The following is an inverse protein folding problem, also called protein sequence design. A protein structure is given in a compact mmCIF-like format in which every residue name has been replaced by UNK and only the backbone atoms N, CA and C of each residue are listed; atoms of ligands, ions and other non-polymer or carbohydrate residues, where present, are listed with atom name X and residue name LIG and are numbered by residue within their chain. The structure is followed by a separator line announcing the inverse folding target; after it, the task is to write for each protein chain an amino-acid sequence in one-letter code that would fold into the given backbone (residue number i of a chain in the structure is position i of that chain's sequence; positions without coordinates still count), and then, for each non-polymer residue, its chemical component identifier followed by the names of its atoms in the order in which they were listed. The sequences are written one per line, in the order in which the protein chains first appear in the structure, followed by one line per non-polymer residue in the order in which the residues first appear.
data_IF_229697843941
#
_entry.id   IF_229697843941
#
_cell.length_a   1.000
_cell.length_b   1.000
_cell.length_c   1.000
_cell.angle_alpha   90.00
_cell.angle_beta   90.00
_cell.angle_gamma   90.00
#
_symmetry.space_group_name_H-M   'P 1'
#
loop_
_entity.id
_entity.type
_entity.pdbx_description
1 polymer ?
#
# COMPACT_ATOMS: atom_id res chain seq x y z
N UNK A 1 -18.06 1.24 -3.92
CA UNK A 1 -17.54 1.90 -4.60
C UNK A 1 -16.76 3.29 -3.02
N UNK A 2 -15.56 2.89 -3.35
CA UNK A 2 -15.16 3.30 -1.80
C UNK A 2 -15.30 4.81 -1.26
N UNK A 3 -15.43 5.45 -0.07
CA UNK A 3 -15.57 6.70 0.25
C UNK A 3 -14.52 7.46 0.92
N UNK A 4 -13.56 8.16 0.50
CA UNK A 4 -12.73 8.83 0.76
C UNK A 4 -12.39 9.92 1.60
N UNK A 5 -11.69 9.87 2.74
CA UNK A 5 -11.01 11.21 3.42
C UNK A 5 -10.34 12.61 2.31
N UNK A 6 -10.58 13.66 3.04
CA UNK A 6 -10.42 14.32 2.72
C UNK A 6 -8.82 14.41 2.33
N UNK A 7 -8.04 13.84 3.42
CA UNK A 7 -6.72 14.23 3.56
C UNK A 7 -6.40 13.12 2.21
N UNK A 8 -6.97 11.58 2.36
CA UNK A 8 -6.17 10.50 1.48
C UNK A 8 -6.21 11.47 0.10
N UNK A 9 -7.69 11.94 -0.43
CA UNK A 9 -7.62 13.08 -1.55
C UNK A 9 -6.43 13.68 -1.87
N UNK A 10 -6.01 14.85 -0.97
CA UNK A 10 -4.92 15.43 -0.98
C UNK A 10 -3.95 14.78 -1.30
N UNK A 11 -3.30 13.49 -0.71
CA UNK A 11 -2.17 13.06 -0.50
C UNK A 11 -2.34 12.19 -2.09
N UNK A 12 -3.25 11.58 -2.31
CA UNK A 12 -3.28 10.75 -3.86
C UNK A 12 -2.40 11.90 -4.99
N UNK A 13 -1.61 10.59 -5.41
CA UNK A 13 -0.35 11.44 -6.68
C UNK A 13 0.41 12.73 -6.15
N UNK A 14 0.39 12.49 -4.88
CA UNK A 14 1.67 13.50 -4.32
C UNK A 14 2.96 12.75 -4.02
N UNK A 15 3.78 12.75 -5.13
CA UNK A 15 5.09 11.78 -4.69
C UNK A 15 6.03 12.65 -3.92
N UNK A 16 7.23 12.55 -2.76
CA UNK A 16 8.12 13.20 -2.44
C UNK A 16 9.12 12.23 -2.88
N UNK A 17 10.05 12.86 -2.89
CA UNK A 17 11.58 12.58 -2.98
C UNK A 17 11.81 12.18 -1.16
N UNK A 18 12.12 11.08 -1.15
CA UNK A 18 12.41 10.43 0.26
C UNK A 18 13.72 9.72 0.95
N UNK A 19 14.45 9.35 -0.71
CA UNK A 19 15.70 9.32 -0.79
C UNK A 19 16.59 10.01 -1.79
N UNK A 20 18.04 10.50 -1.48
CA UNK A 20 18.45 11.47 -2.33
C UNK A 20 19.64 10.48 -2.61
N UNK A 21 20.26 9.54 -3.11
CA UNK A 21 21.73 9.05 -3.47
C UNK A 21 22.27 9.58 -4.95
N UNK A 22 23.34 10.24 -4.17
CA UNK A 22 24.76 11.09 -5.35
C UNK A 22 25.62 9.49 -4.72
N UNK A 23 25.65 8.81 -6.21
CA UNK A 23 26.56 8.00 -6.66
C UNK A 23 27.87 8.28 -7.37
N UNK A 24 28.56 8.18 -7.28
CA UNK A 24 30.19 8.44 -8.09
C UNK A 24 30.57 7.30 -9.36
N UNK A 25 29.98 8.09 -9.91
CA UNK A 25 30.24 7.15 -11.71
C UNK A 25 31.70 5.75 -11.54
N UNK A 26 32.59 5.59 -10.75
CA UNK A 26 33.49 4.33 -11.17
C UNK A 26 32.74 3.38 -11.19
N UNK A 27 31.76 2.84 -10.51
CA UNK A 27 31.33 1.57 -10.11
C UNK A 27 29.98 1.56 -10.61
N UNK A 28 28.99 2.58 -11.30
CA UNK A 28 27.95 2.24 -11.78
C UNK A 28 27.86 2.18 -13.79
N UNK A 29 26.94 1.04 -13.58
CA UNK A 29 26.89 1.07 -15.42
C UNK A 29 25.32 0.91 -15.56
N UNK A 30 25.00 0.77 -16.63
CA UNK A 30 23.72 0.69 -17.15
C UNK A 30 23.35 -0.16 -18.42
N UNK A 31 22.44 -1.16 -18.36
CA UNK A 31 22.28 -1.72 -19.29
C UNK A 31 20.52 -0.64 -19.51
N UNK A 32 19.42 -1.81 -20.63
CA UNK A 32 18.57 -1.30 -21.43
C UNK A 32 17.50 -1.24 -20.18
N UNK A 33 17.63 -2.48 -19.15
CA UNK A 33 16.82 -2.64 -17.80
C UNK A 33 17.43 -2.59 -16.32
N UNK A 34 18.21 -2.15 -16.58
CA UNK A 34 19.29 -2.54 -14.98
C UNK A 34 19.89 -0.90 -14.50
N UNK A 35 20.45 -0.85 -13.55
CA UNK A 35 21.54 0.08 -12.89
C UNK A 35 22.40 -0.92 -12.34
N UNK A 36 23.50 -1.37 -12.32
CA UNK A 36 24.67 -1.85 -11.94
C UNK A 36 25.36 -1.24 -10.71
N UNK A 37 25.65 -1.22 -9.92
CA UNK A 37 26.80 -0.91 -8.82
C UNK A 37 28.37 -1.44 -8.29
N UNK A 38 28.82 -1.74 -8.27
CA UNK A 38 29.84 -2.80 -7.92
C UNK A 38 30.40 -2.53 -6.94
N UNK A 39 30.13 -0.93 -6.06
CA UNK A 39 30.38 -0.87 -4.92
C UNK A 39 29.28 -1.17 -3.93
N UNK A 40 27.96 -1.84 -4.39
CA UNK A 40 27.21 -2.10 -3.15
C UNK A 40 26.22 -0.58 -2.65
N UNK A 41 26.46 0.57 -3.43
CA UNK A 41 25.95 1.51 -3.04
C UNK A 41 24.27 1.88 -3.06
N UNK A 42 23.65 0.75 -4.01
CA UNK A 42 22.22 0.37 -4.37
C UNK A 42 21.41 -0.28 -2.87
N UNK A 43 21.57 -0.82 -1.85
CA UNK A 43 21.36 -1.18 -0.65
C UNK A 43 19.93 -0.26 -0.24
N UNK A 44 20.10 0.70 0.12
CA UNK A 44 18.57 1.36 0.58
C UNK A 44 17.40 1.42 -0.32
N UNK A 45 17.70 0.63 -1.77
CA UNK A 45 16.16 1.06 -2.35
C UNK A 45 15.67 -0.74 -2.62
N UNK A 46 14.23 -0.87 -2.62
CA UNK A 46 13.80 -2.07 -2.49
C UNK A 46 12.66 -1.95 -3.58
N UNK A 47 12.23 -3.31 -3.82
CA UNK A 47 11.56 -3.37 -4.89
C UNK A 47 10.09 -3.01 -4.80
N UNK A 48 9.47 -2.25 -5.88
CA UNK A 48 8.61 -1.52 -5.68
C UNK A 48 8.89 0.20 -5.51
N UNK A 49 9.95 0.56 -5.20
CA UNK A 49 10.46 1.83 -4.88
C UNK A 49 10.00 2.34 -6.91
N UNK A 50 9.34 3.55 -6.50
CA UNK A 50 9.62 4.94 -8.09
C UNK A 50 10.83 5.78 -7.91
N UNK A 51 12.16 5.76 -8.87
CA UNK A 51 13.32 6.41 -9.09
C UNK A 51 13.32 6.98 -10.04
N UNK A 52 13.74 8.26 -9.43
CA UNK A 52 13.96 9.27 -10.70
C UNK A 52 15.72 8.81 -10.78
N UNK A 53 16.29 8.40 -12.47
CA UNK A 53 17.60 8.91 -12.48
C UNK A 53 17.81 9.89 -13.33
N UNK A 54 18.87 10.23 -12.95
CA UNK A 54 19.87 11.45 -14.21
C UNK A 54 21.16 11.13 -14.08
N UNK A 55 21.80 10.78 -15.07
CA UNK A 55 22.90 10.08 -15.38
C UNK A 55 23.14 10.47 -17.04
N UNK A 56 24.72 10.61 -16.91
CA UNK A 56 24.78 10.57 -18.77
C UNK A 56 24.01 9.92 -19.60
N UNK A 57 23.25 10.24 -20.70
CA UNK A 57 22.21 10.09 -21.77
C UNK A 57 21.27 8.95 -21.16
N UNK A 58 20.87 9.99 -19.73
CA UNK A 58 19.60 9.25 -18.97
C UNK A 58 18.96 10.23 -18.28
N UNK A 59 18.33 11.16 -18.60
CA UNK A 59 17.97 12.57 -18.00
C UNK A 59 16.63 12.57 -17.71
N UNK A 60 16.03 12.63 -16.39
CA UNK A 60 15.45 12.53 -15.58
C UNK A 60 13.79 11.50 -16.19
N UNK A 61 14.62 10.36 -16.09
CA UNK A 61 13.94 9.00 -16.46
C UNK A 61 13.46 8.54 -14.90
N UNK A 62 11.82 8.48 -15.09
CA UNK A 62 11.33 7.96 -14.08
C UNK A 62 10.93 6.54 -14.65
N UNK A 63 11.20 5.79 -13.10
CA UNK A 63 10.59 3.80 -13.19
C UNK A 63 10.42 3.42 -12.22
N UNK A 64 10.35 2.61 -12.32
CA UNK A 64 9.82 1.29 -10.85
C UNK A 64 10.70 -0.03 -11.00
N UNK A 65 11.25 0.52 -9.41
CA UNK A 65 12.48 -0.92 -9.69
C UNK A 65 11.57 -1.93 -9.39
N UNK A 66 11.77 -3.24 -9.87
CA UNK A 66 11.05 -4.64 -9.60
C UNK A 66 12.10 -5.65 -9.53
N UNK A 67 13.30 -5.21 -9.09
CA UNK A 67 13.93 -6.08 -8.59
C UNK A 67 15.48 -5.49 -8.50
N UNK A 68 15.81 -5.75 -6.58
CA UNK A 68 16.68 -5.04 -6.14
C UNK A 68 17.75 -5.73 -5.22
N UNK A 69 18.93 -5.71 -5.22
CA UNK A 69 20.31 -5.93 -4.62
C UNK A 69 20.54 -4.76 -4.07
N UNK A 70 21.97 -4.62 -3.51
CA UNK A 70 22.86 -3.67 -3.13
C UNK A 70 23.91 -3.50 -4.54
N UNK A 71 23.99 -4.33 -5.19
CA UNK A 71 25.04 -3.87 -6.70
C UNK A 71 24.18 -3.86 -7.70
N UNK A 72 22.20 -3.97 -7.78
CA UNK A 72 21.49 -4.34 -9.17
C UNK A 72 20.01 -3.49 -8.77
N UNK A 73 19.73 -2.65 -9.32
CA UNK A 73 18.43 -2.32 -9.38
C UNK A 73 17.91 -3.22 -11.01
N UNK A 74 17.02 -3.68 -11.36
CA UNK A 74 15.97 -4.17 -12.32
C UNK A 74 14.88 -2.78 -12.21
N UNK A 75 14.05 -2.96 -13.98
CA UNK A 75 13.28 -2.47 -14.54
C UNK A 75 12.72 -3.15 -15.88
N UNK A 76 11.95 -2.27 -16.15
CA UNK A 76 11.27 -2.47 -17.01
C UNK A 76 12.19 -2.82 -18.40
N UNK A 77 11.80 -3.37 -19.74
CA UNK A 77 13.01 -3.74 -21.06
C UNK A 77 12.47 -2.19 -21.67
N UNK A 78 13.75 -1.77 -21.78
CA UNK A 78 13.67 0.02 -22.71
C UNK A 78 13.80 1.18 -21.75
N UNK A 79 14.25 0.60 -20.57
CA UNK A 79 13.97 1.71 -19.82
C UNK A 79 14.97 2.95 -19.75
N UNK A 80 16.64 2.01 -19.99
CA UNK A 80 17.83 2.98 -20.24
C UNK A 80 18.34 3.22 -21.47
N UNK A 81 18.81 3.92 -21.77
CA UNK A 81 19.81 3.82 -22.91
C UNK A 81 20.98 3.51 -22.48
N UNK A 82 21.66 2.62 -22.74
CA UNK A 82 23.31 1.92 -22.67
C UNK A 82 24.29 3.22 -22.40
N UNK A 83 25.06 2.87 -21.38
CA UNK A 83 25.98 4.55 -21.15
C UNK A 83 27.30 3.36 -20.21
N UNK A 84 27.88 3.81 -21.00
CA UNK A 84 29.63 3.31 -20.08
C UNK A 84 29.80 4.30 -18.70
N UNK A 85 30.29 2.74 -18.03
CA UNK A 85 31.06 3.32 -16.51
C UNK A 85 31.48 4.89 -16.49
N UNK A 86 31.55 5.49 -15.59
CA UNK A 86 32.31 6.81 -15.72
C UNK A 86 31.59 8.54 -15.50
N UNK A 87 30.20 8.33 -15.63
CA UNK A 87 29.04 9.55 -15.82
C UNK A 87 28.82 9.71 -13.91
N UNK A 88 28.60 10.96 -13.66
CA UNK A 88 27.97 11.26 -12.64
C UNK A 88 26.78 10.24 -12.51
N UNK A 89 25.71 10.19 -11.21
CA UNK A 89 24.27 9.51 -11.32
C UNK A 89 23.83 10.00 -10.24
N UNK A 90 22.48 10.66 -10.39
CA UNK A 90 21.86 10.97 -9.32
C UNK A 90 20.53 10.21 -9.43
N UNK A 91 20.21 9.26 -8.04
CA UNK A 91 19.06 8.22 -8.34
C UNK A 91 17.90 8.72 -6.68
N UNK A 92 17.01 9.16 -6.96
CA UNK A 92 16.31 9.37 -6.29
C UNK A 92 15.04 8.59 -5.86
N UNK A 93 14.66 7.83 -4.75
CA UNK A 93 13.67 7.26 -4.55
C UNK A 93 12.25 8.10 -4.46
N UNK A 94 10.79 8.54 -4.48
CA UNK A 94 9.96 8.88 -4.76
C UNK A 94 9.08 7.58 -3.65
N UNK A 95 8.43 8.21 -2.52
CA UNK A 95 7.57 7.25 -2.00
C UNK A 95 6.31 8.37 -1.83
N UNK A 96 5.51 7.14 -1.64
CA UNK A 96 3.85 8.30 -1.34
C UNK A 96 3.37 8.47 -2.66
N UNK A 97 2.00 9.11 -2.69
CA UNK A 97 1.30 9.18 -3.60
C UNK A 97 0.35 7.81 -4.07
N UNK A 98 0.78 6.81 -4.26
CA UNK A 98 0.45 5.62 -4.64
C UNK A 98 -0.78 5.33 -3.63
N UNK A 99 -2.17 4.66 -4.02
CA UNK A 99 -3.09 4.80 -2.74
C UNK A 99 -2.99 3.80 -2.34
N UNK A 100 -1.58 2.78 -2.58
CA UNK A 100 -1.35 1.35 -1.88
C UNK A 100 -0.45 2.40 -0.57
N UNK A 101 0.79 2.75 -1.10
CA UNK A 101 1.41 3.99 -0.12
C UNK A 101 0.73 4.86 1.11
N UNK A 102 -0.45 5.14 0.63
CA UNK A 102 -1.12 6.61 1.81
C UNK A 102 -1.89 5.56 3.05
N UNK A 103 -2.42 4.44 2.29
CA UNK A 103 -2.93 3.24 4.09
C UNK A 103 -1.94 2.18 4.16
N UNK A 104 -0.77 2.23 3.57
CA UNK A 104 0.04 0.94 4.25
C UNK A 104 0.19 0.88 5.64
N UNK A 105 0.24 -0.30 5.89
CA UNK A 105 0.67 -1.21 7.52
C UNK A 105 -0.61 -0.54 8.61
N UNK A 106 -2.20 -0.41 7.46
CA UNK A 106 -2.78 0.37 8.54
C UNK A 106 -3.99 -0.48 9.05
N UNK A 107 -5.32 -0.54 9.59
CA UNK A 107 -5.80 -1.90 9.76
C UNK A 107 -7.55 -1.59 9.34
N UNK A 108 -8.24 -2.47 9.62
CA UNK A 108 -10.07 -2.28 8.68
C UNK A 108 -10.66 -3.00 9.50
N UNK A 109 -11.75 -1.71 10.14
CA UNK A 109 -12.56 -1.90 11.39
C UNK A 109 -13.88 -1.93 10.96
N UNK A 110 -14.45 -3.16 11.25
CA UNK A 110 -15.87 -3.26 10.97
C UNK A 110 -17.17 -2.87 11.92
N UNK A 111 -18.26 -2.47 11.19
CA UNK A 111 -19.24 -1.89 12.06
C UNK A 111 -20.62 -2.74 11.17
N UNK A 112 -21.75 -2.24 12.16
CA UNK A 112 -22.96 -2.39 11.96
C UNK A 112 -23.69 -1.09 11.08
N UNK A 113 -24.51 -1.56 10.48
CA UNK A 113 -25.61 0.19 9.59
C UNK A 113 -25.30 0.01 8.67
N UNK A 114 -25.41 1.50 8.39
CA UNK A 114 -25.26 2.24 7.33
C UNK A 114 -23.67 3.10 7.49
N UNK A 115 -23.04 2.78 6.39
CA UNK A 115 -21.44 3.52 6.14
C UNK A 115 -21.96 4.95 6.15
N UNK A 116 -21.02 5.76 6.60
CA UNK A 116 -21.05 7.55 6.38
C UNK A 116 -20.96 8.14 5.47
N UNK A 117 -21.55 9.29 5.06
CA UNK A 117 -21.68 9.52 3.67
C UNK A 117 -20.18 10.02 3.14
N UNK A 118 -19.10 10.23 3.70
CA UNK A 118 -17.89 10.17 3.65
C UNK A 118 -17.07 9.98 4.67
N UNK A 119 -15.66 9.66 4.37
CA UNK A 119 -14.65 8.72 5.96
C UNK A 119 -14.32 10.20 6.42
N UNK A 120 -14.52 11.19 6.44
CA UNK A 120 -14.66 12.45 7.28
C UNK A 120 -15.05 12.22 8.31
N UNK A 121 -16.69 11.61 8.54
CA UNK A 121 -17.51 12.08 9.18
C UNK A 121 -17.13 10.73 10.80
N UNK A 122 -17.23 11.03 12.00
CA UNK A 122 -17.73 9.61 12.58
C UNK A 122 -18.17 8.71 12.30
N UNK A 123 -17.50 7.67 12.86
CA UNK A 123 -17.67 5.60 12.63
C UNK A 123 -19.30 6.36 13.34
N UNK A 124 -20.12 5.38 12.68
CA UNK A 124 -21.39 5.20 12.87
C UNK A 124 -21.73 3.47 13.38
N UNK A 125 -22.67 2.98 14.31
CA UNK A 125 -23.15 1.71 14.59
C UNK A 125 -22.11 1.30 15.60
N UNK A 126 -21.97 -0.30 15.75
CA UNK A 126 -21.42 -0.79 16.75
C UNK A 126 -20.08 -1.65 16.11
N UNK A 127 -18.89 -1.18 16.70
CA UNK A 127 -17.81 -1.60 15.96
C UNK A 127 -17.99 -3.24 16.36
N UNK A 128 -17.63 -4.10 14.96
CA UNK A 128 -17.92 -5.63 15.35
C UNK A 128 -16.45 -6.40 15.00
N UNK A 129 -15.02 -5.89 14.68
CA UNK A 129 -13.77 -6.50 14.56
C UNK A 129 -13.03 -4.99 14.07
N UNK A 130 -11.56 -5.74 14.72
CA UNK A 130 -10.37 -5.29 13.92
C UNK A 130 -9.21 -6.00 13.11
N UNK A 131 -9.47 -5.86 11.95
CA UNK A 131 -8.93 -6.84 10.93
C UNK A 131 -7.45 -6.15 10.90
N UNK A 132 -6.66 -7.08 11.00
CA UNK A 132 -4.77 -6.28 11.16
C UNK A 132 -4.48 -7.98 10.83
N UNK A 133 -3.21 -7.74 10.01
CA UNK A 133 -2.41 -9.04 9.75
C UNK A 133 -2.15 -10.02 10.85
N UNK A 134 -3.21 -11.49 9.98
CA UNK A 134 -3.04 -12.67 11.17
C UNK A 134 -3.46 -12.62 12.44
N UNK A 135 -5.10 -11.45 12.67
CA UNK A 135 -6.08 -11.06 13.54
C UNK A 135 -4.49 -10.80 14.80
N UNK A 136 -3.31 -9.91 14.81
CA UNK A 136 -2.52 -9.39 15.74
C UNK A 136 -3.02 -8.57 16.30
N UNK A 137 -2.20 -8.17 17.58
CA UNK A 137 -2.59 -6.89 18.24
C UNK A 137 -1.67 -6.03 17.03
N UNK A 138 -2.34 -5.16 16.81
CA UNK A 138 -1.92 -3.52 16.51
C UNK A 138 -2.06 -2.46 16.80
N UNK A 139 -0.76 -1.76 16.64
CA UNK A 139 -0.38 -0.35 17.80
C UNK A 139 -0.37 0.68 16.62
N UNK A 140 -1.03 1.80 17.14
CA UNK A 140 -1.25 2.36 16.09
C UNK A 140 0.23 3.47 16.01
N UNK A 141 0.44 3.88 14.70
CA UNK A 141 1.60 4.65 14.31
C UNK A 141 3.29 3.25 14.46
N UNK A 142 2.52 1.85 14.06
CA UNK A 142 3.85 0.71 14.05
C UNK A 142 3.71 -0.37 13.09
N UNK A 143 4.05 0.00 12.46
CA UNK A 143 3.83 -0.90 10.67
C UNK A 143 3.82 -2.69 11.40
N UNK A 144 4.02 -2.91 12.43
CA UNK A 144 3.95 -4.67 13.16
C UNK A 144 2.41 -4.26 12.89
N UNK A 145 2.32 -5.65 12.16
CA UNK A 145 0.48 -6.59 12.22
C UNK A 145 -0.13 -5.44 11.41
N UNK A 146 0.55 -4.34 11.04
CA UNK A 146 -0.56 -3.78 9.81
C UNK A 146 -0.84 -4.29 8.58
N UNK A 147 -1.74 -4.10 7.65
CA UNK A 147 -2.32 -4.88 6.57
C UNK A 147 -2.15 -3.82 5.44
N UNK A 148 -1.69 -4.59 4.37
CA UNK A 148 -1.30 -3.65 3.09
C UNK A 148 -2.07 -4.25 1.93
N UNK A 149 -2.31 -2.62 0.99
CA UNK A 149 -2.56 -3.72 -0.59
C UNK A 149 -1.53 -4.05 -1.53
N UNK A 150 -1.73 -4.85 -2.41
CA UNK A 150 -0.81 -5.48 -3.04
C UNK A 150 -0.78 -4.65 -3.97
N UNK A 151 -0.20 -5.63 -5.70
CA UNK A 151 -0.32 -4.54 -6.84
C UNK A 151 -1.54 -4.71 -7.58
N UNK A 152 -1.64 -3.65 -8.23
CA UNK A 152 -2.77 -3.99 -9.20
C UNK A 152 -2.96 -5.45 -10.31
N UNK A 153 -3.90 -5.70 -10.14
CA UNK A 153 -4.45 -7.17 -10.88
C UNK A 153 -5.90 -6.16 -11.70
N UNK A 154 -5.64 -6.40 -12.80
CA UNK A 154 -6.12 -4.99 -13.96
C UNK A 154 -6.74 -3.91 -13.12
N UNK A 155 -8.02 -3.28 -12.93
CA UNK A 155 -7.80 -1.84 -12.86
C UNK A 155 -8.36 -1.98 -11.22
N UNK A 156 -8.08 -3.61 -10.13
CA UNK A 156 -7.96 -3.80 -9.16
C UNK A 156 -7.08 -3.69 -7.88
N UNK A 157 -7.08 -3.19 -7.21
CA UNK A 157 -6.03 -3.59 -5.99
C UNK A 157 -6.43 -4.69 -4.91
N UNK A 158 -5.73 -5.56 -4.87
CA UNK A 158 -5.89 -6.79 -3.80
C UNK A 158 -5.19 -6.37 -2.37
N UNK A 159 -5.10 -7.66 -2.15
CA UNK A 159 -4.36 -7.79 -0.66
C UNK A 159 -2.91 -8.17 -0.92
N UNK A 160 -2.01 -7.27 -0.51
CA UNK A 160 -0.83 -7.79 -0.38
C UNK A 160 -0.12 -9.57 -0.40
N UNK A 161 0.99 -9.86 -0.69
CA UNK A 161 1.44 -10.37 -0.21
C UNK A 161 2.48 -10.67 0.66
N UNK A 162 2.12 -11.69 1.84
CA UNK A 162 3.80 -11.44 2.36
C UNK A 162 4.88 -11.76 2.08
N UNK A 163 6.23 -10.62 2.00
CA UNK A 163 7.38 -11.05 1.56
C UNK A 163 8.20 -11.80 2.35
N UNK A 164 8.01 -12.49 3.34
CA UNK A 164 8.04 -13.41 4.05
C UNK A 164 7.40 -14.59 3.92
N UNK A 165 6.32 -14.58 3.58
CA UNK A 165 5.95 -15.98 3.23
C UNK A 165 5.62 -16.65 1.87
N UNK A 166 5.31 -15.58 1.33
CA UNK A 166 4.54 -15.51 -0.12
C UNK A 166 3.59 -15.24 -0.95
N UNK A 167 2.94 -15.78 0.08
CA UNK A 167 1.19 -16.03 0.70
C UNK A 167 1.08 -14.60 0.61
N UNK A 168 -0.39 -14.49 0.42
CA UNK A 168 -1.73 -13.35 0.58
C UNK A 168 -2.04 -13.20 1.51
N UNK A 169 -1.57 -11.85 2.26
CA UNK A 169 -1.62 -11.34 3.60
C UNK A 169 -3.30 -11.82 4.32
N UNK A 170 -3.09 -12.65 5.18
CA UNK A 170 -4.21 -13.24 6.09
C UNK A 170 -4.76 -11.72 6.95
N UNK A 171 -6.00 -11.61 6.25
CA UNK A 171 -6.21 -10.14 7.11
C UNK A 171 -7.50 -10.65 8.36
N UNK A 172 -7.51 -10.89 9.31
CA UNK A 172 -8.31 -11.53 10.68
C UNK A 172 -8.74 -10.87 11.61
N UNK A 173 -9.38 -10.63 12.50
CA UNK A 173 -9.67 -10.25 13.26
C UNK A 173 -10.31 -11.85 14.72
N UNK A 174 -10.54 -11.18 15.87
CA UNK A 174 -11.25 -11.86 16.86
C UNK A 174 -13.10 -10.91 16.67
N UNK A 175 -14.36 -11.62 17.33
CA UNK A 175 -15.51 -10.68 16.81
C UNK A 175 -15.32 -9.67 18.43
N UNK A 176 -15.22 -8.50 18.35
CA UNK A 176 -15.95 -7.73 19.59
C UNK A 176 -17.20 -7.72 20.24
N UNK A 177 -18.23 -7.63 19.08
CA UNK A 177 -19.34 -8.11 19.23
C UNK A 177 -19.97 -8.32 18.85
N UNK A 178 -21.97 -9.12 19.04
CA UNK A 178 -22.29 -9.71 18.28
C UNK A 178 -23.24 -8.22 17.06
N UNK A 179 -23.34 -8.81 15.79
CA UNK A 179 -24.27 -8.31 14.91
C UNK A 179 -23.52 -8.49 13.55
N UNK A 180 -23.84 -8.00 12.60
CA UNK A 180 -24.22 -7.99 10.73
C UNK A 180 -23.07 -7.01 10.79
N UNK A 181 -22.30 -7.13 10.28
CA UNK A 181 -21.38 -6.29 9.65
C UNK A 181 -21.52 -5.64 8.01
N UNK A 182 -21.94 -4.25 8.54
CA UNK A 182 -22.75 -3.09 7.43
C UNK A 182 -21.44 -2.37 6.07
N UNK A 183 -20.25 -2.57 6.64
CA UNK A 183 -19.40 -1.49 6.14
C UNK A 183 -17.87 -1.59 7.15
N UNK A 184 -17.46 -0.92 6.28
CA UNK A 184 -16.25 -1.07 7.31
C UNK A 184 -15.36 0.01 6.62
N UNK A 185 -13.92 0.84 7.64
CA UNK A 185 -13.11 1.68 7.43
C UNK A 185 -12.11 1.24 7.76
N UNK A 186 -10.75 1.45 6.64
CA UNK A 186 -9.51 1.32 6.45
C UNK A 186 -9.42 2.68 6.84
N UNK A 187 -8.04 2.50 8.13
CA UNK A 187 -7.17 3.47 8.85
C UNK A 187 -5.76 3.54 7.95
N UNK A 188 -5.13 4.74 7.57
CA UNK A 188 -3.47 4.30 7.86
C UNK A 188 -3.01 3.96 9.18
N UNK A 189 -1.47 3.35 8.77
CA UNK A 189 -1.04 3.19 10.09
C UNK A 189 -1.25 4.37 11.67
N UNK A 190 -1.61 5.66 11.59
CA UNK A 190 -1.94 6.44 12.39
C UNK A 190 -3.17 6.26 12.25
N UNK A 191 -4.00 6.10 13.14
CA UNK A 191 -5.43 5.81 13.98
C UNK A 191 -6.15 7.17 14.49
N UNK A 192 -6.59 8.03 13.85
CA UNK A 192 -7.75 8.55 14.42
C UNK A 192 -9.24 8.29 13.84
N UNK A 193 -9.78 8.14 15.19
CA UNK A 193 -11.38 8.05 15.24
C UNK A 193 -12.11 9.10 15.30
N UNK A 194 -13.29 9.11 15.33
CA UNK A 194 -14.19 10.23 15.15
C UNK A 194 -14.51 11.12 14.09
N UNK A 195 -15.08 12.55 13.89
CA UNK A 195 -14.57 13.36 12.71
C UNK A 195 -13.37 13.72 13.14
N UNK A 196 -12.95 13.78 11.30
CA UNK A 196 -11.62 13.91 10.74
C UNK A 196 -11.70 14.36 9.75
N UNK A 197 -10.51 15.56 9.36
CA UNK A 197 -10.44 16.14 8.09
C UNK A 197 -8.95 16.00 7.92
N UNK A 198 -8.10 15.21 8.65
CA UNK A 198 -6.66 14.80 8.72
C UNK A 198 -5.87 13.78 8.98
N UNK A 199 -7.09 12.91 9.16
CA UNK A 199 -7.09 11.17 8.96
C UNK A 199 -7.20 10.94 7.88
N UNK A 200 -6.17 10.22 7.36
CA UNK A 200 -6.09 9.20 6.10
C UNK A 200 -6.62 7.92 6.15
N UNK A 201 -8.35 7.91 5.52
CA UNK A 201 -9.16 6.99 5.93
C UNK A 201 -9.89 6.42 4.86
N UNK A 202 -10.45 5.40 4.27
CA UNK A 202 -11.45 5.21 3.58
C UNK A 202 -12.87 4.06 3.65
N UNK A 203 -14.13 3.99 3.38
CA UNK A 203 -14.65 3.55 3.81
C UNK A 203 -15.45 2.61 2.79
N UNK A 204 -15.55 1.16 3.06
CA UNK A 204 -16.51 0.37 2.09
C UNK A 204 -17.55 -0.45 2.82
N UNK A 205 -17.93 -1.03 1.73
CA UNK A 205 -19.58 -1.70 2.31
C UNK A 205 -18.93 -3.15 2.52
N UNK A 206 -19.18 -3.84 3.15
CA UNK A 206 -19.38 -5.16 3.51
C UNK A 206 -20.21 -5.91 3.16
N UNK A 207 -19.49 -7.24 2.16
CA UNK A 207 -20.54 -8.16 1.76
C UNK A 207 -19.65 -9.51 1.59
N UNK A 208 -20.48 -10.47 1.43
CA UNK A 208 -20.08 -12.10 1.06
C UNK A 208 -20.19 -12.15 -0.71
N UNK A 209 -20.36 -11.42 -1.44
CA UNK A 209 -20.17 -11.36 -2.58
C UNK A 209 -18.84 -11.21 -3.68
N UNK A 210 -18.41 -11.80 -4.59
CA UNK A 210 -16.77 -11.66 -4.95
C UNK A 210 -17.03 -10.52 -5.75
N UNK A 211 -15.89 -9.47 -5.60
CA UNK A 211 -15.90 -7.84 -6.77
C UNK A 211 -16.40 -6.94 -5.76
N UNK A 212 -17.32 -7.58 -4.59
CA UNK A 212 -17.44 -6.03 -3.62
C UNK A 212 -16.53 -5.11 -2.76
N UNK A 213 -16.53 -4.22 -2.68
CA UNK A 213 -15.55 -3.18 -1.52
C UNK A 213 -15.00 -4.48 -0.55
N UNK A 214 -15.39 -5.10 0.10
CA UNK A 214 -14.89 -5.71 1.17
C UNK A 214 -15.80 -6.97 1.65
N UNK A 215 -14.90 -7.70 0.82
CA UNK A 215 -15.15 -9.84 1.17
C UNK A 215 -15.07 -10.58 1.80
N UNK A 216 -16.18 -11.34 3.05
CA UNK A 216 -15.59 -11.85 3.91
C UNK A 216 -16.09 -13.26 4.14
N UNK A 217 -15.09 -14.07 4.14
CA UNK A 217 -14.86 -15.18 4.38
C UNK A 217 -16.28 -16.29 5.14
N UNK A 218 -16.28 -15.99 6.16
CA UNK A 218 -17.63 -16.77 6.57
C UNK A 218 -19.05 -16.04 6.81
N UNK A 219 -19.12 -14.95 5.89
CA UNK A 219 -20.54 -14.53 6.64
C UNK A 219 -20.20 -13.16 6.72
N UNK A 220 -21.42 -12.23 7.07
CA UNK A 220 -21.12 -11.05 7.49
C UNK A 220 -21.45 -10.85 9.26
N UNK A 221 -22.14 -12.13 9.37
CA UNK A 221 -22.47 -12.03 10.93
C UNK A 221 -21.55 -12.25 11.83
N UNK A 222 -20.98 -11.58 12.93
CA UNK A 222 -19.68 -11.11 13.88
C UNK A 222 -20.61 -11.58 15.07
N UNK A 223 -19.75 -12.48 15.26
CA UNK A 223 -20.23 -13.12 17.01
C UNK A 223 -18.74 -13.11 17.62
N UNK A 224 -19.04 -12.15 19.20
CA UNK A 224 -17.92 -12.24 19.76
C UNK A 224 -17.18 -13.01 20.65
N UNK A 225 -16.03 -12.97 20.22
CA UNK A 225 -14.78 -13.95 20.66
C UNK A 225 -14.39 -15.36 19.40
N UNK A 226 -15.72 -14.92 18.43
CA UNK A 226 -15.36 -15.95 17.14
C UNK A 226 -14.36 -14.99 16.19
N UNK A 227 -13.40 -16.50 15.58
CA UNK A 227 -12.48 -15.48 14.03
C UNK A 227 -13.48 -15.01 13.14
N UNK A 228 -12.87 -14.16 12.49
CA UNK A 228 -13.14 -13.13 11.68
C UNK A 228 -12.41 -13.21 10.60
N UNK A 229 -12.28 -13.26 9.17
CA UNK A 229 -11.24 -12.92 8.08
C UNK A 229 -12.09 -12.49 6.67
N UNK A 230 -11.10 -11.68 6.48
CA UNK A 230 -11.95 -11.20 4.91
C UNK A 230 -10.72 -12.24 3.64
N UNK A 231 -11.90 -12.56 2.44
CA UNK A 231 -11.20 -13.18 1.90
C UNK A 231 -10.99 -12.82 0.28
N UNK A 232 -10.97 -10.81 0.12
CA UNK A 232 -10.95 -10.04 -0.51
C UNK A 232 -10.93 -9.02 -0.27
N UNK A 233 -10.37 -7.93 -0.51
CA UNK A 233 -10.37 -6.41 -1.11
C UNK A 233 -10.73 -5.95 -2.59
N UNK A 234 -11.35 -5.00 -2.93
CA UNK A 234 -11.90 -4.74 -4.10
C UNK A 234 -11.74 -3.22 -4.12
N UNK A 235 -10.33 -2.52 -4.37
CA UNK A 235 -9.99 -1.17 -4.54
C UNK A 235 -10.07 -1.19 -6.13
N UNK A 236 -11.23 -0.78 -6.93
CA UNK A 236 -11.54 -0.22 -8.53
C UNK A 236 -11.61 0.46 -8.72
N UNK A 237 -10.75 1.10 -10.04
CA UNK A 237 -10.22 2.47 -10.15
C UNK A 237 -11.06 2.47 -11.49
N UNK A 238 -12.64 3.29 -11.26
CA UNK A 238 -13.23 3.35 -12.42
C UNK A 238 -13.09 4.52 -13.43
N UNK A 239 -12.30 3.97 -15.04
CA UNK A 239 -11.77 4.53 -15.84
C UNK A 239 -10.32 5.30 -16.10
N UNK A 240 -9.51 4.49 -15.65
CA UNK A 240 -7.90 4.79 -16.31
C UNK A 240 -7.74 4.07 -16.42
#
# INVERSE_FOLDING_TARGET
MWNLSSKFQQEFGKRAAVNVEYLIANTISFTDNSIDDSAGGLGNFVVGDFVRVVAVNNWNIYARVIAATANKLTFAAGTFAAAAAGGQVFIETFQGGSFAEIIQNGRFDLYTGTRPGNADEAETGTKLAELTLNGSAFVSGVATNGINLGVLDGNTLKRAIDPATGAVENWAADGLANGTAGWGRWYSNTIITGASTVATRMDGTVTTAPGGDIVMLNGRDIVSGAPVASTDINVTFAGM
#
